data_IF_356651828504
#
_entry.id   IF_356651828504
#
_cell.length_a   1.000
_cell.length_b   1.000
_cell.length_c   1.000
_cell.angle_alpha   90.00
_cell.angle_beta   90.00
_cell.angle_gamma   90.00
#
_symmetry.space_group_name_H-M   'P 1'
#
loop_
_entity.id
_entity.type
_entity.pdbx_description
1 polymer ?
#
# COMPACT_ATOMS: atom_id res chain seq x y z
N UNK A 1 -10.86 -15.90 8.39
CA UNK A 1 -9.76 -14.40 8.26
C UNK A 1 -9.07 -14.18 7.82
N UNK A 2 -7.75 -14.97 7.73
CA UNK A 2 -6.63 -15.21 7.10
C UNK A 2 -7.08 -15.06 5.31
N UNK A 3 -7.97 -16.36 5.19
CA UNK A 3 -8.41 -16.13 3.61
C UNK A 3 -8.82 -14.67 3.19
N UNK A 4 -9.74 -14.11 3.62
CA UNK A 4 -9.87 -12.49 3.71
C UNK A 4 -8.62 -11.40 3.85
N UNK A 5 -7.83 -11.63 3.74
CA UNK A 5 -6.23 -10.99 3.56
C UNK A 5 -5.70 -10.93 2.10
N UNK A 6 -5.97 -11.97 1.66
CA UNK A 6 -5.64 -12.56 0.18
C UNK A 6 -6.48 -11.92 -0.81
N UNK A 7 -7.42 -11.65 -0.56
CA UNK A 7 -7.91 -11.12 -1.47
C UNK A 7 -7.59 -9.13 -2.17
N UNK A 8 -7.42 -8.28 -1.22
CA UNK A 8 -6.70 -7.09 -0.83
C UNK A 8 -5.30 -7.29 -2.35
N UNK A 9 -4.69 -8.13 -1.37
CA UNK A 9 -2.81 -8.81 -2.28
C UNK A 9 -3.08 -8.72 -3.85
N UNK A 10 -4.42 -9.44 -4.18
CA UNK A 10 -4.82 -9.80 -5.38
C UNK A 10 -5.36 -8.47 -6.10
N UNK A 11 -5.97 -7.77 -5.10
CA UNK A 11 -6.45 -6.66 -5.71
C UNK A 11 -5.30 -5.57 -6.18
N UNK A 12 -4.40 -5.36 -5.29
CA UNK A 12 -3.65 -4.44 -5.66
C UNK A 12 -2.33 -5.07 -6.41
N UNK A 13 -2.06 -6.34 -6.84
CA UNK A 13 -1.03 -6.63 -7.51
C UNK A 13 -1.62 -6.45 -9.00
N UNK A 14 -3.40 -6.46 -9.13
CA UNK A 14 -3.70 -6.08 -10.41
C UNK A 14 -3.97 -4.60 -10.59
N UNK A 15 -3.90 -3.92 -9.66
CA UNK A 15 -3.62 -2.52 -10.12
C UNK A 15 -2.46 -1.56 -10.31
N UNK A 16 -1.97 -2.61 -9.71
CA UNK A 16 0.03 -2.25 -10.48
C UNK A 16 0.13 -3.20 -11.17
N UNK A 17 -0.62 -4.05 -12.50
CA UNK A 17 -0.13 -4.14 -13.20
C UNK A 17 0.82 -5.46 -13.09
N UNK A 18 0.48 -5.81 -12.01
CA UNK A 18 1.92 -7.06 -12.06
C UNK A 18 1.37 -8.49 -11.29
N UNK A 19 2.08 -9.61 -11.84
CA UNK A 19 1.74 -10.93 -10.84
C UNK A 19 2.75 -11.37 -9.80
N UNK A 20 2.11 -12.11 -8.92
CA UNK A 20 2.62 -11.98 -7.64
C UNK A 20 4.27 -12.83 -7.91
N UNK A 21 4.46 -13.65 -8.65
CA UNK A 21 5.58 -13.86 -9.45
C UNK A 21 6.86 -12.88 -9.60
N UNK A 22 6.41 -11.92 -9.97
CA UNK A 22 7.35 -10.88 -10.31
C UNK A 22 7.44 -9.56 -9.13
N UNK A 23 7.56 -9.70 -7.89
CA UNK A 23 7.62 -9.56 -6.70
C UNK A 23 8.98 -10.27 -6.42
N UNK A 24 9.65 -8.91 -5.97
CA UNK A 24 11.06 -9.88 -5.53
C UNK A 24 11.47 -9.75 -4.18
N UNK A 25 10.75 -9.47 -3.05
CA UNK A 25 10.95 -9.91 -1.96
C UNK A 25 9.48 -9.52 -1.30
N UNK A 26 8.83 -10.15 0.24
CA UNK A 26 7.84 -9.97 0.47
C UNK A 26 8.46 -10.05 2.24
N UNK A 27 7.71 -8.44 2.67
CA UNK A 27 8.43 -7.94 3.88
C UNK A 27 7.03 -8.19 4.88
N UNK A 28 6.57 -8.40 6.19
CA UNK A 28 6.40 -8.79 6.79
C UNK A 28 5.54 -8.01 8.16
N UNK A 29 4.86 -7.57 8.22
CA UNK A 29 4.74 -5.98 9.40
C UNK A 29 3.70 -6.09 10.20
N UNK A 30 4.08 -6.03 11.93
CA UNK A 30 3.03 -6.62 12.70
C UNK A 30 2.56 -7.60 13.26
N UNK A 31 2.87 -8.17 15.00
CA UNK A 31 2.83 -8.97 15.73
C UNK A 31 1.67 -10.19 15.19
N UNK A 32 0.74 -9.50 14.58
CA UNK A 32 0.15 -10.93 13.54
C UNK A 32 0.31 -12.13 12.74
N UNK A 33 1.32 -11.30 12.05
CA UNK A 33 2.49 -11.98 10.67
C UNK A 33 3.13 -13.29 11.46
N UNK A 34 3.36 -13.02 13.07
CA UNK A 34 4.18 -14.01 14.07
C UNK A 34 3.15 -15.48 12.92
N UNK A 35 2.25 -15.41 13.25
CA UNK A 35 1.50 -17.22 13.27
C UNK A 35 1.87 -17.47 12.15
N UNK A 36 2.24 -18.36 11.82
CA UNK A 36 2.78 -19.89 11.17
C UNK A 36 1.82 -19.60 9.79
N UNK A 37 0.40 -20.50 10.25
CA UNK A 37 -0.60 -20.17 9.40
C UNK A 37 -0.57 -18.74 8.05
N UNK A 38 -0.05 -17.63 8.80
CA UNK A 38 0.19 -16.18 7.96
C UNK A 38 1.28 -16.64 6.83
N UNK A 39 2.65 -16.91 7.16
CA UNK A 39 3.76 -17.16 6.52
C UNK A 39 3.25 -18.02 5.46
N UNK A 40 2.79 -18.74 5.69
CA UNK A 40 2.86 -20.63 5.08
C UNK A 40 1.35 -19.49 3.84
N UNK A 41 0.63 -18.82 3.90
CA UNK A 41 -0.52 -18.68 2.63
C UNK A 41 0.33 -17.35 2.45
N UNK A 42 1.44 -16.46 2.62
CA UNK A 42 1.94 -15.69 1.88
C UNK A 42 3.35 -16.15 0.99
N UNK A 43 3.59 -17.09 1.29
CA UNK A 43 4.52 -18.09 0.86
C UNK A 43 3.58 -18.74 -0.25
N UNK A 44 2.59 -19.40 -0.03
CA UNK A 44 1.73 -19.87 -0.97
C UNK A 44 1.35 -19.03 -2.30
N UNK A 45 1.35 -17.72 -1.22
CA UNK A 45 0.96 -16.67 -3.15
C UNK A 45 1.51 -16.07 -3.66
N UNK A 46 2.83 -15.85 -2.77
CA UNK A 46 3.95 -15.11 -3.97
C UNK A 46 4.65 -16.31 -4.13
N UNK A 47 5.00 -17.57 -4.04
CA UNK A 47 5.86 -18.34 -4.15
C UNK A 47 7.57 -17.85 -3.54
N UNK A 48 7.09 -17.11 -2.66
CA UNK A 48 8.82 -16.77 -2.24
C UNK A 48 8.57 -16.72 -0.09
N UNK A 49 9.85 -16.77 -0.04
CA UNK A 49 10.23 -16.77 1.63
C UNK A 49 9.94 -15.24 2.42
N UNK A 50 9.27 -15.05 3.31
CA UNK A 50 9.34 -13.48 3.36
C UNK A 50 10.36 -13.14 4.24
N UNK A 51 11.07 -12.53 3.98
CA UNK A 51 12.26 -11.10 4.50
C UNK A 51 12.35 -11.26 6.22
N UNK A 52 13.31 -11.68 6.77
CA UNK A 52 13.07 -11.81 8.22
C UNK A 52 14.16 -10.66 8.86
N UNK A 53 14.58 -10.08 7.87
CA UNK A 53 15.72 -8.73 8.40
C UNK A 53 14.97 -7.49 9.13
N UNK A 54 13.75 -7.70 9.56
CA UNK A 54 13.16 -6.07 9.32
C UNK A 54 12.61 -6.87 11.02
N UNK A 55 12.37 -6.31 11.97
CA UNK A 55 10.99 -6.20 13.18
C UNK A 55 9.78 -5.83 12.84
N UNK A 56 9.29 -6.62 12.94
CA UNK A 56 7.41 -6.78 12.54
C UNK A 56 7.09 -5.17 13.55
N UNK A 57 7.51 -4.90 14.52
CA UNK A 57 6.76 -4.40 15.66
C UNK A 57 7.19 -3.04 15.77
N UNK A 58 8.42 -2.76 15.06
CA UNK A 58 9.42 -0.97 15.37
C UNK A 58 9.82 -0.58 13.70
N UNK A 59 9.43 -1.82 12.95
CA UNK A 59 9.79 -1.02 11.32
C UNK A 59 9.13 0.10 11.30
N UNK A 60 8.03 0.36 11.92
CA UNK A 60 6.75 1.59 11.15
C UNK A 60 7.36 2.75 11.64
N UNK A 61 7.76 2.48 13.42
CA UNK A 61 8.34 3.64 13.93
C UNK A 61 9.30 4.09 13.47
N UNK A 62 10.18 3.29 12.87
CA UNK A 62 11.79 3.27 12.19
C UNK A 62 11.82 4.32 11.01
N UNK A 63 10.68 3.46 10.28
CA UNK A 63 10.40 4.44 8.77
C UNK A 63 9.21 5.66 9.02
N UNK A 64 8.94 6.02 10.08
CA UNK A 64 8.26 7.57 10.84
C UNK A 64 9.23 8.23 10.78
N UNK A 65 10.29 7.75 11.71
CA UNK A 65 11.80 8.93 12.00
C UNK A 65 12.68 9.24 10.60
N UNK A 66 12.79 7.65 9.92
CA UNK A 66 13.44 8.36 8.83
C UNK A 66 12.42 9.11 8.17
N UNK A 67 11.15 9.39 7.44
CA UNK A 67 10.53 10.24 6.88
C UNK A 67 10.20 11.90 8.19
N UNK A 68 11.01 11.50 9.07
CA UNK A 68 11.11 12.96 9.75
C UNK A 68 12.02 13.80 9.49
N UNK A 69 13.43 12.94 9.27
CA UNK A 69 14.69 13.28 9.12
C UNK A 69 14.59 13.90 7.34
N UNK A 70 14.07 12.94 6.74
CA UNK A 70 13.74 13.86 5.35
C UNK A 70 13.37 14.69 5.14
N UNK A 71 11.97 15.75 5.88
CA UNK A 71 11.07 16.72 6.48
C UNK A 71 12.22 17.92 6.70
N UNK A 72 13.05 17.86 7.69
CA UNK A 72 14.05 18.13 8.21
C UNK A 72 15.14 18.60 7.46
N UNK A 73 15.49 17.50 6.30
CA UNK A 73 16.94 17.73 5.48
C UNK A 73 17.72 17.01 5.98
N UNK A 74 18.13 16.51 7.06
CA UNK A 74 18.66 15.41 7.76
C UNK A 74 19.12 14.08 6.94
N UNK A 75 18.33 13.82 6.54
CA UNK A 75 17.89 12.96 5.26
C UNK A 75 18.07 13.16 4.11
N UNK A 76 19.14 13.12 2.77
CA UNK A 76 19.53 13.61 2.14
C UNK A 76 18.91 12.02 1.08
N UNK A 77 19.25 12.67 -0.17
CA UNK A 77 19.00 11.56 -1.40
C UNK A 77 17.37 10.60 -0.98
N UNK A 78 16.12 10.88 -0.73
CA UNK A 78 15.62 10.18 -0.82
C UNK A 78 14.08 10.62 -1.10
N UNK A 79 13.91 10.33 -2.02
CA UNK A 79 12.68 10.56 -2.67
C UNK A 79 10.96 9.90 -2.42
N UNK A 80 10.26 10.15 -1.93
CA UNK A 80 9.28 9.32 -1.59
C UNK A 80 7.80 9.60 -2.40
N UNK A 81 7.05 9.06 -2.86
CA UNK A 81 6.12 9.28 -3.75
C UNK A 81 4.94 8.20 -3.56
N UNK A 82 3.60 8.54 -2.88
CA UNK A 82 2.73 8.18 -2.27
C UNK A 82 1.50 8.14 -3.02
N UNK A 83 0.41 7.38 -3.08
CA UNK A 83 -0.99 7.78 -3.76
C UNK A 83 -1.92 7.93 -2.73
N UNK A 84 -3.25 8.02 -3.07
CA UNK A 84 -4.26 7.66 -2.29
C UNK A 84 -4.86 6.65 -2.69
N UNK A 85 -5.43 5.97 -1.30
CA UNK A 85 -5.52 4.40 -1.60
C UNK A 85 -7.60 4.17 -2.57
N UNK A 86 -8.26 5.42 -1.85
CA UNK A 86 -9.26 5.35 -2.29
C UNK A 86 -10.22 6.64 -3.51
N UNK A 87 -10.54 6.05 -4.50
CA UNK A 87 -11.33 7.06 -5.17
C UNK A 87 -12.08 7.87 -4.45
N UNK A 88 -11.71 9.12 -4.81
CA UNK A 88 -12.52 10.33 -4.13
C UNK A 88 -13.29 11.50 -5.42
N UNK A 89 -14.60 11.39 -5.35
CA UNK A 89 -16.10 11.99 -5.98
C UNK A 89 -16.73 12.51 -5.32
N UNK A 90 -17.80 12.97 -5.70
CA UNK A 90 -19.04 13.36 -5.65
C UNK A 90 -20.07 12.79 -6.21
N UNK A 91 -21.05 12.68 -5.21
CA UNK A 91 -22.80 12.15 -5.45
C UNK A 91 -23.08 13.42 -6.81
N UNK A 92 -23.61 12.52 -7.84
CA UNK A 92 -24.03 13.61 -9.00
C UNK A 92 -25.53 12.83 -9.24
N UNK A 93 -26.51 14.16 -10.20
CA UNK A 93 -27.96 13.39 -9.83
C UNK A 93 -28.08 12.21 -10.44
N UNK A 94 -29.39 11.43 -9.62
CA UNK A 94 -29.55 9.79 -9.58
C UNK A 94 -29.06 9.54 -8.72
N UNK A 95 -28.22 9.97 -7.89
CA UNK A 95 -27.73 9.23 -6.90
C UNK A 95 -26.73 7.78 -7.37
N UNK A 96 -25.35 8.87 -8.41
CA UNK A 96 -24.65 8.54 -9.20
C UNK A 96 -22.99 9.01 -8.49
N UNK A 97 -22.24 7.88 -7.93
CA UNK A 97 -20.62 8.76 -7.78
C UNK A 97 -19.97 8.79 -8.38
N UNK A 98 -19.92 10.30 -9.39
CA UNK A 98 -18.79 10.15 -9.90
C UNK A 98 -17.75 10.36 -9.47
N UNK A 99 -16.83 9.65 -9.87
CA UNK A 99 -15.37 10.00 -9.42
C UNK A 99 -14.48 10.86 -9.82
N UNK A 100 -13.71 12.00 -9.14
CA UNK A 100 -12.91 13.10 -9.24
C UNK A 100 -11.25 13.01 -9.25
N UNK A 101 -10.99 11.70 -8.78
CA UNK A 101 -9.73 11.42 -8.56
C UNK A 101 -9.88 9.82 -8.00
N UNK A 102 -9.07 9.52 -9.28
CA UNK A 102 -9.13 8.01 -9.05
C UNK A 102 -7.95 7.67 -7.96
N UNK A 103 -8.53 5.85 -7.30
CA UNK A 103 -7.65 5.42 -6.29
C UNK A 103 -5.93 5.24 -7.15
N UNK A 104 -5.09 4.89 -6.17
CA UNK A 104 -4.11 5.05 -6.44
C UNK A 104 -3.18 6.06 -7.63
N UNK A 105 -3.81 7.47 -7.47
CA UNK A 105 -3.12 8.50 -7.79
C UNK A 105 -2.17 8.87 -6.96
N UNK A 106 -1.02 9.13 -7.46
CA UNK A 106 -0.18 9.49 -7.17
C UNK A 106 -0.36 11.52 -6.12
N UNK A 107 0.27 11.33 -5.24
CA UNK A 107 0.00 12.44 -4.06
C UNK A 107 1.31 13.63 -4.32
N UNK A 108 1.25 14.84 -3.73
CA UNK A 108 -0.12 15.67 -4.05
C UNK A 108 -0.49 15.55 -5.68
N UNK A 109 -1.87 15.52 -5.69
CA UNK A 109 -2.49 15.62 -6.58
C UNK A 109 -3.65 16.69 -6.94
N UNK A 110 -4.28 17.52 -7.91
CA UNK A 110 -5.31 18.13 -7.76
C UNK A 110 -6.06 17.74 -8.89
N UNK A 111 -7.51 18.24 -8.75
CA UNK A 111 -8.27 17.94 -9.87
C UNK A 111 -9.46 19.44 -9.72
N UNK A 112 -9.90 19.80 -10.95
CA UNK A 112 -11.01 21.04 -11.31
C UNK A 112 -11.63 21.00 -12.01
N UNK A 113 -12.94 20.37 -11.88
CA UNK A 113 -14.46 20.32 -12.40
C UNK A 113 -15.29 21.14 -12.54
N UNK A 114 -15.64 22.04 -13.53
CA UNK A 114 -17.00 23.35 -13.34
C UNK A 114 -17.91 22.52 -13.71
N UNK A 115 -19.11 22.28 -11.99
CA UNK A 115 -20.44 22.33 -12.57
C UNK A 115 -21.33 22.91 -12.42
N UNK A 116 -22.03 23.08 -13.68
CA UNK A 116 -22.71 24.12 -13.67
C UNK A 116 -24.49 23.92 -14.15
#
# INVERSE_FOLDING_TARGET
LVQRTIEPCKAALKDAGLKAGEIDEVVLVGGMTRMPKIQEIVKQFFGKEPHKGVNPDEVVALGAAIQAGVLQGDVKDVLLLDVTPLSLGIETLGGVFTRLIERNTTIPTKKSQTFS
#
